data_IF_176167208364
#
_entry.id   IF_176167208364
#
_cell.length_a   1.000
_cell.length_b   1.000
_cell.length_c   1.000
_cell.angle_alpha   90.00
_cell.angle_beta   90.00
_cell.angle_gamma   90.00
#
_symmetry.space_group_name_H-M   'P 1'
#
loop_
_entity.id
_entity.type
_entity.pdbx_description
1 polymer ?
#
# COMPACT_ATOMS: atom_id res chain seq x y z
N UNK A 1 -13.30 -1.74 10.87
CA UNK A 1 -12.96 -2.40 10.09
C UNK A 1 -13.62 -3.15 9.52
N UNK A 2 -14.62 -4.28 9.80
CA UNK A 2 -15.90 -4.49 8.72
C UNK A 2 -16.63 -3.70 7.87
N UNK A 3 -16.49 -2.63 7.85
CA UNK A 3 -17.25 -1.38 6.98
C UNK A 3 -16.65 -1.06 5.57
N UNK A 4 -14.99 -1.10 6.13
CA UNK A 4 -14.21 -0.78 4.94
C UNK A 4 -13.32 -1.84 4.38
N UNK A 5 -13.86 -3.00 5.03
CA UNK A 5 -13.62 -3.43 3.99
C UNK A 5 -14.56 -4.52 2.92
N UNK A 6 -16.33 -4.12 3.42
CA UNK A 6 -16.98 -4.21 2.07
C UNK A 6 -16.98 -3.17 1.55
N UNK A 7 -16.35 -1.81 1.96
CA UNK A 7 -16.26 -0.69 0.97
C UNK A 7 -14.63 -1.40 -0.28
N UNK A 8 -14.36 -2.19 -0.09
CA UNK A 8 -13.01 -2.14 -0.53
C UNK A 8 -11.81 -1.64 -0.63
N UNK A 9 -11.49 -0.27 0.75
CA UNK A 9 -10.51 -0.05 1.10
C UNK A 9 -9.68 -0.43 2.00
N UNK A 10 -8.86 -1.14 1.17
CA UNK A 10 -7.40 -2.12 1.77
C UNK A 10 -6.74 -1.41 2.36
N UNK A 11 -6.35 -0.24 1.72
CA UNK A 11 -5.04 0.70 1.82
C UNK A 11 -5.37 0.91 3.31
N UNK A 12 -6.57 1.86 3.62
CA UNK A 12 -7.24 2.30 5.11
C UNK A 12 -7.29 1.43 5.66
N UNK A 13 -8.10 0.31 5.51
CA UNK A 13 -7.75 -0.91 6.53
C UNK A 13 -6.26 -1.56 7.12
N UNK A 14 -5.39 -1.19 6.04
CA UNK A 14 -4.04 -1.54 6.05
C UNK A 14 -2.96 -0.41 7.56
N UNK A 15 -3.66 0.43 7.19
CA UNK A 15 -3.17 1.34 8.07
C UNK A 15 -4.02 1.58 9.38
N UNK A 16 -4.87 1.32 9.48
CA UNK A 16 -5.65 0.81 11.11
C UNK A 16 -5.10 -0.63 11.58
N UNK A 17 -4.73 -1.41 10.61
CA UNK A 17 -4.09 -2.50 11.12
C UNK A 17 -2.77 -2.65 12.29
N UNK A 18 -2.37 -1.03 11.32
CA UNK A 18 -0.89 -1.19 12.20
C UNK A 18 -0.86 -0.37 13.98
N UNK A 19 -2.49 0.18 13.65
CA UNK A 19 -2.86 0.87 15.24
C UNK A 19 -3.30 0.21 16.06
N UNK A 20 -3.71 -1.32 15.53
CA UNK A 20 -4.87 -2.29 16.81
C UNK A 20 -3.57 -3.03 16.54
N UNK A 21 -3.57 -3.97 17.34
CA UNK A 21 -2.85 -5.12 18.05
C UNK A 21 -4.06 -6.11 18.22
N UNK A 22 -5.16 -6.24 17.94
CA UNK A 22 -6.34 -7.05 18.25
C UNK A 22 -6.02 -8.38 17.33
N UNK A 23 -5.85 -9.36 17.94
CA UNK A 23 -6.00 -10.89 17.43
C UNK A 23 -7.11 -11.60 16.70
N UNK A 24 -8.33 -10.47 17.12
CA UNK A 24 -9.57 -10.81 16.31
C UNK A 24 -9.99 -10.20 14.70
N UNK A 25 -8.59 -9.15 14.92
CA UNK A 25 -8.60 -9.02 12.97
C UNK A 25 -7.52 -9.38 11.97
N UNK A 26 -6.82 -10.48 12.38
CA UNK A 26 -5.53 -10.67 12.25
C UNK A 26 -6.19 -11.02 10.73
N UNK A 27 -7.30 -11.77 10.34
CA UNK A 27 -7.48 -11.82 9.14
C UNK A 27 -7.87 -10.97 8.34
N UNK A 28 -8.70 -10.25 8.99
CA UNK A 28 -9.17 -8.91 8.47
C UNK A 28 -7.64 -7.81 7.40
N UNK A 29 -6.71 -8.14 8.58
CA UNK A 29 -5.41 -7.26 8.54
C UNK A 29 -4.34 -7.88 7.68
N UNK A 30 -4.05 -9.22 7.46
CA UNK A 30 -3.63 -10.05 7.04
C UNK A 30 -4.29 -10.00 5.22
N UNK A 31 -5.36 -9.99 5.15
CA UNK A 31 -6.05 -9.69 3.32
C UNK A 31 -5.49 -8.63 3.22
N UNK A 32 -6.18 -7.62 4.27
CA UNK A 32 -5.32 -5.74 3.79
C UNK A 32 -3.99 -5.37 3.31
N UNK A 33 -3.22 -6.28 4.04
CA UNK A 33 -1.37 -6.41 3.60
C UNK A 33 -1.66 -7.01 2.38
N UNK A 34 -2.35 -8.01 2.08
CA UNK A 34 -1.86 -8.79 0.66
C UNK A 34 -2.41 -7.88 -0.38
N UNK A 35 -3.80 -7.10 0.32
CA UNK A 35 -4.53 -6.69 -1.25
C UNK A 35 -3.70 -4.99 -1.21
N UNK A 36 -3.00 -4.92 -0.34
CA UNK A 36 -2.23 -3.56 -0.55
C UNK A 36 -1.20 -3.94 -1.22
N UNK A 37 -0.20 -4.62 -0.90
CA UNK A 37 1.05 -5.30 -1.65
C UNK A 37 0.60 -5.26 -3.07
N UNK A 38 -0.33 -6.21 -3.09
CA UNK A 38 -1.09 -6.23 -4.87
C UNK A 38 -0.75 -4.77 -5.71
N UNK A 39 -1.55 -3.97 -4.69
CA UNK A 39 -2.03 -2.95 -5.40
C UNK A 39 -0.90 -1.40 -5.94
N UNK A 40 0.71 -2.11 -4.68
CA UNK A 40 1.60 -1.19 -4.97
C UNK A 40 2.75 -2.42 -5.95
N UNK A 41 2.41 -3.29 -5.91
CA UNK A 41 3.38 -4.07 -7.27
C UNK A 41 2.44 -3.77 -8.38
N UNK A 42 1.25 -3.68 -8.87
CA UNK A 42 0.46 -3.39 -9.66
C UNK A 42 1.30 -1.69 -10.53
N UNK A 43 0.83 -0.70 -9.68
CA UNK A 43 1.56 0.48 -9.82
C UNK A 43 3.12 0.54 -10.00
N UNK A 44 3.81 -0.33 -9.32
CA UNK A 44 5.16 -0.23 -9.77
C UNK A 44 5.51 -1.44 -11.30
N UNK A 45 4.37 -2.21 -11.45
CA UNK A 45 4.52 -2.91 -12.55
C UNK A 45 4.33 -2.07 -14.14
N UNK A 46 3.44 -1.03 -14.14
CA UNK A 46 2.81 -0.01 -14.88
C UNK A 46 4.36 0.38 -15.66
N UNK A 47 4.96 0.00 -15.20
CA UNK A 47 6.77 0.87 -15.78
C UNK A 47 6.87 -0.09 -16.46
N UNK A 48 6.93 -1.57 -16.43
CA UNK A 48 7.06 -2.93 -17.31
C UNK A 48 6.93 -2.39 -19.02
N UNK A 49 5.85 -1.23 -19.06
CA UNK A 49 5.81 -1.11 -20.58
C UNK A 49 6.83 0.13 -20.87
N UNK A 50 7.18 1.18 -20.34
CA UNK A 50 7.65 2.34 -20.51
C UNK A 50 9.14 2.60 -19.06
N UNK A 51 10.29 2.17 -19.82
CA UNK A 51 11.21 2.10 -18.18
C UNK A 51 11.95 3.42 -18.12
N UNK A 52 11.34 4.69 -18.89
CA UNK A 52 11.83 6.37 -18.78
C UNK A 52 10.56 6.63 -18.01
N UNK A 53 9.41 6.37 -17.80
CA UNK A 53 8.16 7.35 -17.33
C UNK A 53 8.82 6.65 -16.03
N UNK A 54 8.56 7.75 -15.12
CA UNK A 54 7.76 7.70 -13.75
C UNK A 54 6.00 7.54 -13.26
N UNK A 55 6.08 6.59 -13.04
CA UNK A 55 4.42 6.56 -12.58
C UNK A 55 3.70 7.89 -11.82
N UNK A 56 2.87 8.13 -12.21
CA UNK A 56 2.17 9.30 -11.78
C UNK A 56 0.93 8.37 -11.30
N UNK A 57 0.50 8.86 -9.66
CA UNK A 57 -0.17 8.57 -8.87
C UNK A 57 -0.96 9.57 -8.14
N UNK A 58 -2.10 9.44 -8.26
CA UNK A 58 -2.76 10.47 -7.53
C UNK A 58 -2.51 10.60 -6.32
N UNK A 59 -2.87 11.78 -5.49
CA UNK A 59 -1.98 12.25 -4.85
C UNK A 59 -2.73 11.48 -3.16
N UNK A 60 -3.82 11.25 -3.42
CA UNK A 60 -4.86 11.28 -2.67
C UNK A 60 -3.84 9.17 -2.18
N UNK A 61 -3.94 8.44 -2.79
CA UNK A 61 -2.97 7.42 -3.12
C UNK A 61 -1.73 6.99 -3.05
N UNK A 62 -1.21 8.45 -3.15
CA UNK A 62 -0.04 8.54 -2.96
C UNK A 62 0.87 8.84 -1.65
N UNK A 63 0.22 9.24 -0.66
CA UNK A 63 -0.44 9.76 0.49
C UNK A 63 -0.76 8.52 1.14
N UNK A 64 -1.48 7.76 0.91
CA UNK A 64 -1.92 6.13 1.82
C UNK A 64 -0.65 5.11 1.64
N UNK A 65 -0.10 5.17 0.44
CA UNK A 65 1.18 4.29 0.25
C UNK A 65 2.65 4.54 0.97
N UNK A 66 2.56 5.75 0.80
CA UNK A 66 3.85 6.56 2.02
C UNK A 66 3.48 6.34 3.15
N UNK A 67 1.85 6.89 3.41
CA UNK A 67 2.06 6.33 5.41
C UNK A 67 1.72 5.01 5.73
N UNK A 68 1.85 4.12 4.70
CA UNK A 68 2.19 2.76 4.72
C UNK A 68 3.00 1.88 5.12
N UNK A 69 4.02 2.74 4.32
CA UNK A 69 5.24 2.44 3.77
C UNK A 69 6.11 2.97 5.63
N UNK A 70 5.38 4.26 5.86
CA UNK A 70 5.99 4.72 7.27
C UNK A 70 5.93 4.07 8.26
N UNK A 71 4.86 3.33 8.48
CA UNK A 71 4.15 2.66 9.66
C UNK A 71 4.53 0.90 9.89
N UNK A 72 4.88 0.32 8.32
CA UNK A 72 4.95 -0.83 8.10
C UNK A 72 6.64 -1.14 8.19
N UNK A 73 7.65 -1.40 8.80
CA UNK A 73 8.61 -1.91 8.81
C UNK A 73 9.00 -2.77 7.11
N UNK A 74 7.87 -3.90 6.96
CA UNK A 74 8.51 -5.32 6.20
C UNK A 74 7.98 -4.26 4.57
N UNK A 75 7.06 -3.67 4.63
CA UNK A 75 6.40 -3.39 3.23
C UNK A 75 7.84 -1.96 2.97
N UNK A 76 8.20 -1.08 4.10
CA UNK A 76 9.39 -0.18 3.60
C UNK A 76 10.72 -0.41 2.77
N UNK A 77 11.00 -1.88 3.92
CA UNK A 77 12.12 -2.12 3.17
C UNK A 77 11.84 -3.28 1.88
N UNK A 78 10.91 -3.38 1.38
CA UNK A 78 10.73 -3.81 0.24
C UNK A 78 10.52 -2.71 -0.66
N UNK A 79 9.50 -1.91 -0.76
CA UNK A 79 8.97 -1.08 -1.54
C UNK A 79 9.30 0.36 -1.80
N UNK A 80 9.99 1.07 -0.84
CA UNK A 80 10.35 2.45 -0.38
C UNK A 80 11.19 2.63 -1.74
N UNK A 81 12.31 2.08 -1.78
CA UNK A 81 13.62 1.91 -2.46
C UNK A 81 12.87 2.26 -4.62
N UNK A 82 12.37 1.29 -4.79
CA UNK A 82 11.76 1.29 -5.90
C UNK A 82 9.86 2.25 -5.75
N UNK A 83 9.59 2.34 -4.70
CA UNK A 83 8.37 3.61 -5.00
C UNK A 83 9.47 5.32 -5.19
N UNK A 84 10.47 5.36 -4.56
CA UNK A 84 11.12 6.42 -4.88
C UNK A 84 12.08 6.47 -5.89
N UNK A 85 12.04 5.19 -7.05
CA UNK A 85 12.57 5.47 -8.43
C UNK A 85 11.57 5.54 -9.30
N UNK A 86 10.42 5.24 -9.11
CA UNK A 86 9.57 4.91 -10.10
C UNK A 86 8.27 5.91 -10.06
N UNK A 87 8.01 6.43 -8.89
CA UNK A 87 6.67 7.31 -9.08
C UNK A 87 7.50 8.62 -8.74
N UNK A 88 7.09 10.04 -9.52
CA UNK A 88 6.65 11.02 -9.34
C UNK A 88 6.22 11.90 -7.95
N UNK A 89 7.36 13.03 -8.11
CA UNK A 89 7.26 13.84 -6.61
C UNK A 89 5.60 15.05 -6.87
#
# INVERSE_FOLDING_TARGET
MLQLKKEGKYLELALLCNEHKESEYKEICDLAWQEAEKNIDLILSQQADLPFLRVSVDAKTKKQVEDLLAKNPQMKERYLPLWKRFVQE
#
